data_IF_180341822762
#
_entry.id   IF_180341822762
#
_cell.length_a   1.000
_cell.length_b   1.000
_cell.length_c   1.000
_cell.angle_alpha   90.00
_cell.angle_beta   90.00
_cell.angle_gamma   90.00
#
_symmetry.space_group_name_H-M   'P 1'
#
loop_
_entity.id
_entity.type
_entity.pdbx_description
1 polymer ?
#
# COMPACT_ATOMS: atom_id res chain seq x y z
N UNK A 1 -14.04 -0.37 2.00
CA UNK A 1 -12.99 -1.41 1.86
C UNK A 1 -11.92 0.01 1.87
N UNK A 2 -10.68 -0.81 2.37
CA UNK A 2 -9.55 0.29 3.18
C UNK A 2 -8.99 0.32 1.51
N UNK A 3 -8.32 1.75 1.27
CA UNK A 3 -7.71 1.87 0.05
C UNK A 3 -6.20 2.40 0.64
N UNK A 4 -5.05 1.75 0.32
CA UNK A 4 -3.95 2.63 0.72
C UNK A 4 -3.39 2.76 -0.34
N UNK A 5 -2.29 4.02 -0.03
CA UNK A 5 -1.38 4.35 -1.13
C UNK A 5 0.11 4.13 -0.82
N UNK A 6 0.44 2.84 -1.14
CA UNK A 6 2.06 2.21 -0.65
C UNK A 6 2.62 2.77 -1.59
N UNK A 7 4.29 3.86 -0.55
CA UNK A 7 5.50 3.72 -1.14
C UNK A 7 6.63 3.20 -1.03
N UNK A 8 6.98 2.35 -2.14
CA UNK A 8 8.47 1.80 -1.58
C UNK A 8 9.40 2.13 -2.28
N UNK A 9 10.80 1.51 -1.35
CA UNK A 9 11.73 1.32 -2.53
C UNK A 9 12.10 -0.20 -3.29
N UNK A 10 13.10 -0.39 -3.96
CA UNK A 10 13.38 -1.90 -4.32
C UNK A 10 15.14 -1.47 -5.00
N UNK A 11 15.63 -2.71 -4.66
CA UNK A 11 17.29 -1.99 -5.63
C UNK A 11 16.93 -2.96 -7.38
N UNK A 12 17.47 -2.01 -8.40
CA UNK A 12 17.32 -1.77 -9.80
C UNK A 12 18.47 -1.74 -10.46
N UNK A 13 18.44 -2.33 -11.35
CA UNK A 13 19.94 -2.84 -12.29
C UNK A 13 20.94 -0.85 -12.01
N UNK A 14 20.71 -0.36 -11.74
CA UNK A 14 20.98 1.15 -11.69
C UNK A 14 21.14 2.05 -10.89
N UNK A 15 20.62 1.01 -9.38
CA UNK A 15 20.76 2.09 -7.91
C UNK A 15 19.51 1.67 -7.57
N UNK A 16 18.79 2.43 -6.81
CA UNK A 16 17.36 2.10 -5.74
C UNK A 16 16.19 2.65 -6.78
N UNK A 17 15.29 2.20 -6.93
CA UNK A 17 14.00 2.72 -7.26
C UNK A 17 13.00 2.81 -6.74
N UNK A 18 12.19 3.67 -7.15
CA UNK A 18 10.89 4.30 -6.23
C UNK A 18 9.83 4.08 -6.81
N UNK A 19 8.60 3.57 -6.24
CA UNK A 19 7.63 2.88 -6.76
C UNK A 19 6.34 3.08 -5.61
N UNK A 20 5.16 3.73 -6.06
CA UNK A 20 3.85 3.39 -5.54
C UNK A 20 2.71 2.61 -5.92
N UNK A 21 2.29 2.03 -5.44
CA UNK A 21 0.53 1.31 -5.68
C UNK A 21 -0.16 1.46 -4.96
N UNK A 22 -1.54 1.72 -5.32
CA UNK A 22 -2.91 1.40 -4.65
C UNK A 22 -2.75 0.06 -4.47
N UNK A 23 -2.99 -0.47 -2.68
CA UNK A 23 -3.37 -1.47 -2.20
C UNK A 23 -5.03 -1.47 -1.36
N UNK A 24 -5.78 -2.50 -2.38
CA UNK A 24 -7.01 -2.19 -1.53
C UNK A 24 -7.23 -3.62 -0.45
N UNK A 25 -7.60 -3.51 0.59
CA UNK A 25 -7.38 -3.80 2.29
C UNK A 25 -8.77 -4.02 2.47
N UNK A 26 -9.28 -5.45 2.82
CA UNK A 26 -10.48 -6.01 3.73
C UNK A 26 -10.36 -5.33 5.14
N UNK A 27 -9.33 -5.58 5.67
CA UNK A 27 -8.87 -4.72 7.08
C UNK A 27 -7.89 -3.51 6.78
N UNK A 28 -7.93 -2.31 7.95
CA UNK A 28 -7.12 -2.06 8.02
C UNK A 28 -5.82 -2.17 8.51
N UNK A 29 -4.66 -1.63 7.44
CA UNK A 29 -3.25 -1.79 8.08
C UNK A 29 -2.93 -1.11 9.44
N UNK A 30 -2.52 -1.49 10.51
CA UNK A 30 -2.26 -1.28 11.94
C UNK A 30 -1.20 -1.71 12.78
N UNK A 31 -0.61 -2.58 12.22
CA UNK A 31 0.40 -3.11 13.04
C UNK A 31 1.96 -3.59 11.90
N UNK A 32 3.13 -3.54 12.63
CA UNK A 32 4.34 -4.31 11.16
C UNK A 32 4.20 -5.52 11.00
N UNK A 33 3.17 -6.22 11.05
CA UNK A 33 2.84 -7.66 10.58
C UNK A 33 2.28 -7.07 9.37
N UNK A 34 1.42 -6.41 9.05
CA UNK A 34 0.63 -5.96 8.02
C UNK A 34 1.68 -5.47 6.54
N UNK A 35 2.68 -4.49 7.43
CA UNK A 35 3.59 -3.95 6.71
C UNK A 35 4.36 -5.20 6.16
N UNK A 36 4.89 -5.81 7.17
CA UNK A 36 6.11 -7.04 6.64
C UNK A 36 4.95 -8.07 5.38
N UNK A 37 3.65 -8.10 5.69
CA UNK A 37 3.19 -8.84 4.62
C UNK A 37 3.47 -8.18 3.24
N UNK A 38 3.26 -7.03 3.33
CA UNK A 38 3.56 -5.75 1.50
C UNK A 38 4.54 -6.09 1.50
N UNK A 39 5.52 -6.09 2.55
CA UNK A 39 7.03 -6.29 1.72
C UNK A 39 7.37 -7.46 1.35
N UNK A 40 6.66 -8.69 2.46
CA UNK A 40 6.76 -9.96 1.78
C UNK A 40 5.86 -10.51 -0.08
N UNK A 41 4.84 -9.99 0.21
CA UNK A 41 3.97 -9.85 -1.34
C UNK A 41 4.68 -9.34 -2.68
N UNK A 42 5.03 -8.18 -2.20
CA UNK A 42 6.25 -7.51 -3.30
C UNK A 42 7.53 -8.13 -3.67
N UNK A 43 7.93 -8.86 -2.34
CA UNK A 43 8.97 -9.59 -3.11
C UNK A 43 8.63 -10.88 -3.92
N UNK A 44 7.86 -11.41 -3.90
CA UNK A 44 6.94 -12.59 -4.52
C UNK A 44 6.76 -12.07 -6.23
N UNK A 45 6.68 -10.54 -6.13
CA UNK A 45 6.19 -9.87 -7.51
C UNK A 45 7.60 -9.29 -7.84
N UNK A 46 9.02 -9.93 -7.45
CA UNK A 46 10.55 -9.66 -7.75
C UNK A 46 10.99 -8.45 -7.52
N UNK A 47 10.43 -7.44 -7.03
CA UNK A 47 10.78 -6.24 -6.14
C UNK A 47 12.19 -6.99 -5.16
N UNK A 48 13.51 -6.87 -5.64
CA UNK A 48 14.38 -7.33 -4.54
C UNK A 48 14.44 -6.45 -3.59
N UNK A 49 14.96 -6.60 -2.24
CA UNK A 49 15.20 -5.89 -1.21
C UNK A 49 14.27 -4.86 -1.09
N UNK A 50 12.50 -5.01 -1.29
CA UNK A 50 11.79 -4.21 -1.38
C UNK A 50 12.10 -3.17 0.36
N UNK A 51 11.29 -2.48 0.34
CA UNK A 51 10.98 -1.41 1.67
C UNK A 51 9.81 -0.49 1.29
N UNK A 52 9.09 -1.01 2.62
CA UNK A 52 7.70 -0.35 2.38
C UNK A 52 8.49 1.27 2.92
N UNK A 53 8.43 2.32 2.35
CA UNK A 53 8.82 3.85 2.68
C UNK A 53 7.68 5.08 3.57
N UNK A 54 6.63 4.20 3.69
CA UNK A 54 5.02 4.56 4.09
C UNK A 54 3.81 4.28 3.25
N UNK A 55 2.83 4.71 3.54
CA UNK A 55 1.59 4.62 3.65
C UNK A 55 0.25 4.95 4.05
N UNK A 56 -0.40 5.49 3.69
CA UNK A 56 -1.53 6.57 3.57
C UNK A 56 -2.58 6.09 3.36
N UNK A 57 -4.24 6.08 4.12
CA UNK A 57 -5.19 5.49 3.81
C UNK A 57 -6.00 6.59 2.69
N UNK A 58 -6.49 6.38 1.71
CA UNK A 58 -7.28 7.30 0.84
C UNK A 58 -8.71 7.47 1.42
N UNK A 59 -8.90 8.62 1.77
CA UNK A 59 -10.13 9.38 1.98
C UNK A 59 -10.90 9.38 0.94
N UNK A 60 -11.86 8.36 0.30
CA UNK A 60 -13.05 8.67 -0.22
C UNK A 60 -13.98 9.59 0.08
N UNK A 61 -14.60 10.29 -0.56
CA UNK A 61 -15.43 11.20 -0.17
C UNK A 61 -16.74 10.40 0.86
N UNK A 62 -16.92 11.02 2.11
CA UNK A 62 -17.74 10.80 3.19
C UNK A 62 -19.02 10.04 2.07
N UNK A 63 -19.97 9.34 2.42
CA UNK A 63 -21.06 8.47 1.56
C UNK A 63 -21.74 9.81 1.71
N UNK A 64 -22.31 10.63 0.64
CA UNK A 64 -23.25 11.85 0.89
C UNK A 64 -24.40 11.41 1.36
N UNK A 65 -25.84 12.03 2.23
CA UNK A 65 -26.54 11.93 2.77
C UNK A 65 -27.43 10.58 1.77
N UNK A 66 -27.42 9.46 1.89
CA UNK A 66 -28.93 8.68 0.52
C UNK A 66 -29.94 9.33 1.04
N UNK A 67 -30.11 10.10 -0.37
CA UNK A 67 -31.38 10.70 -0.28
C UNK A 67 -32.74 9.68 0.25
N UNK A 68 -33.04 9.59 1.63
CA UNK A 68 -34.31 9.32 1.98
C UNK A 68 -35.51 9.35 0.63
N UNK A 69 -35.83 8.54 -0.23
CA UNK A 69 -36.57 8.24 -0.74
C UNK A 69 -37.67 8.12 0.44
#
# INVERSE_FOLDING_TARGET
MYRYMISFNYEAPTGIGFASFELPCKRPLRSMDDVNRIVNDLRKEGFVNAVVLGFSLFTDPAPGPQAAS
#
